data_IF_574934548789
#
_entry.id   IF_574934548789
#
_cell.length_a   1.000
_cell.length_b   1.000
_cell.length_c   1.000
_cell.angle_alpha   90.00
_cell.angle_beta   90.00
_cell.angle_gamma   90.00
#
_symmetry.space_group_name_H-M   'P 1'
#
loop_
_entity.id
_entity.type
_entity.pdbx_description
1 polymer ?
#
# COMPACT_ATOMS: atom_id res chain seq x y z
N UNK A 1 1.95 13.76 -30.58
CA UNK A 1 1.65 13.13 -32.31
C UNK A 1 0.56 13.66 -32.57
N UNK A 2 -0.67 12.83 -32.50
CA UNK A 2 -2.23 13.34 -33.07
C UNK A 2 -2.47 14.73 -32.92
N UNK A 3 -2.23 15.32 -31.97
CA UNK A 3 -2.71 16.97 -31.86
C UNK A 3 -1.82 17.73 -32.68
N UNK A 4 -0.29 17.69 -32.48
CA UNK A 4 0.48 18.08 -33.48
C UNK A 4 0.65 18.02 -34.91
N UNK A 5 -0.25 16.34 -35.41
CA UNK A 5 0.03 15.73 -36.75
C UNK A 5 1.32 15.28 -37.15
N UNK A 6 2.25 14.79 -36.09
CA UNK A 6 3.43 14.67 -36.28
C UNK A 6 3.71 12.87 -35.75
N UNK A 7 4.43 12.12 -36.73
CA UNK A 7 4.81 10.88 -36.28
C UNK A 7 5.79 10.84 -35.15
N UNK A 8 5.85 9.50 -34.44
CA UNK A 8 6.66 9.25 -33.13
C UNK A 8 8.23 9.70 -33.55
N UNK A 9 8.78 9.59 -34.63
CA UNK A 9 10.05 9.83 -35.38
C UNK A 9 10.60 11.46 -35.29
N UNK A 10 9.44 11.92 -35.28
CA UNK A 10 9.45 13.13 -35.78
C UNK A 10 9.66 14.77 -34.44
N UNK A 11 9.67 13.53 -33.31
CA UNK A 11 8.97 14.13 -32.01
C UNK A 11 10.57 15.01 -31.60
N UNK A 12 10.95 15.84 -31.39
CA UNK A 12 11.90 16.91 -30.65
C UNK A 12 11.74 17.15 -29.11
N UNK A 13 12.74 17.08 -28.94
CA UNK A 13 13.08 17.83 -27.23
C UNK A 13 12.02 18.93 -27.18
N UNK A 14 11.83 20.03 -27.72
CA UNK A 14 10.62 21.18 -27.67
C UNK A 14 9.61 20.41 -27.51
N UNK A 15 8.86 19.81 -28.57
CA UNK A 15 7.42 19.18 -28.18
C UNK A 15 7.75 18.27 -27.05
N UNK A 16 8.42 17.83 -26.29
CA UNK A 16 8.00 16.77 -25.27
C UNK A 16 8.26 17.87 -24.20
N UNK A 17 9.40 19.36 -24.07
CA UNK A 17 8.73 20.33 -23.40
C UNK A 17 7.39 21.22 -23.12
N UNK A 18 6.85 21.42 -24.23
CA UNK A 18 5.00 21.93 -24.75
C UNK A 18 4.27 20.60 -24.01
N UNK A 19 4.58 19.06 -24.36
CA UNK A 19 3.74 18.09 -23.63
C UNK A 19 3.87 18.18 -22.12
N UNK A 20 5.08 18.72 -21.24
CA UNK A 20 5.76 18.51 -20.09
C UNK A 20 5.02 19.89 -19.58
N UNK A 21 4.48 21.39 -19.91
CA UNK A 21 3.60 22.36 -19.55
C UNK A 21 2.02 21.82 -19.83
N UNK A 22 1.60 21.16 -20.84
CA UNK A 22 0.55 20.55 -21.12
C UNK A 22 0.17 19.21 -19.93
N UNK A 23 0.81 18.60 -19.35
CA UNK A 23 0.40 18.12 -18.18
C UNK A 23 0.21 18.86 -16.97
N UNK A 24 1.16 19.62 -16.85
CA UNK A 24 0.60 20.63 -15.50
C UNK A 24 -0.61 21.64 -15.82
N UNK A 25 -0.80 21.91 -16.79
CA UNK A 25 -2.14 22.25 -17.25
C UNK A 25 -2.99 22.08 -18.43
N UNK A 26 -3.66 21.35 -18.79
CA UNK A 26 -3.93 20.41 -19.90
C UNK A 26 -5.10 21.17 -20.57
N UNK A 27 -5.25 21.96 -21.55
CA UNK A 27 -5.76 23.04 -21.97
C UNK A 27 -6.17 22.78 -23.87
N UNK A 28 -7.45 22.87 -23.80
CA UNK A 28 -8.57 23.24 -23.11
C UNK A 28 -9.35 22.35 -22.21
N UNK A 29 -9.74 22.09 -21.10
CA UNK A 29 -10.02 21.51 -19.99
C UNK A 29 -10.97 20.75 -20.03
N UNK A 30 -12.07 21.02 -20.53
CA UNK A 30 -13.10 20.42 -21.20
C UNK A 30 -12.73 19.53 -22.35
N UNK A 31 -11.58 19.41 -22.88
CA UNK A 31 -11.55 18.11 -23.62
C UNK A 31 -10.74 17.06 -23.09
N UNK A 32 -10.02 17.86 -22.06
CA UNK A 32 -8.75 16.80 -21.50
C UNK A 32 -9.01 16.17 -20.05
N UNK A 33 -9.91 17.20 -19.25
CA UNK A 33 -9.88 16.74 -17.74
C UNK A 33 -11.23 16.65 -17.27
N UNK A 34 -11.13 15.28 -16.66
CA UNK A 34 -12.83 14.88 -16.63
C UNK A 34 -13.51 16.29 -15.37
N UNK A 35 -14.69 16.39 -15.86
CA UNK A 35 -15.43 17.49 -15.02
C UNK A 35 -15.77 17.23 -13.47
N UNK A 36 -15.99 15.88 -13.31
CA UNK A 36 -16.30 15.36 -12.30
C UNK A 36 -14.77 14.21 -11.59
N UNK A 37 -14.77 14.17 -9.85
CA UNK A 37 -13.76 13.22 -10.12
C UNK A 37 -14.20 11.93 -9.74
N UNK A 38 -15.48 11.42 -10.05
CA UNK A 38 -16.24 10.22 -10.87
C UNK A 38 -14.98 9.30 -11.86
N UNK A 39 -14.46 8.26 -11.96
CA UNK A 39 -14.02 7.19 -12.52
C UNK A 39 -15.02 7.02 -13.50
N UNK A 40 -15.15 7.41 -14.79
CA UNK A 40 -15.81 7.29 -15.88
C UNK A 40 -15.41 5.65 -16.90
N UNK A 41 -15.82 5.14 -17.32
CA UNK A 41 -15.60 3.84 -18.27
C UNK A 41 -15.03 4.71 -19.39
N UNK A 42 -14.00 4.20 -20.59
CA UNK A 42 -13.30 5.06 -21.32
C UNK A 42 -13.97 5.01 -22.42
N UNK A 43 -15.08 4.33 -22.81
CA UNK A 43 -16.37 4.08 -23.94
C UNK A 43 -17.16 5.12 -23.68
N UNK A 44 -17.44 6.04 -22.24
CA UNK A 44 -18.41 6.98 -21.89
C UNK A 44 -17.66 8.03 -22.37
N UNK A 45 -18.90 9.12 -23.09
CA UNK A 45 -18.98 10.21 -23.83
C UNK A 45 -18.25 11.64 -23.36
N UNK A 46 -18.52 11.48 -21.50
CA UNK A 46 -18.14 12.04 -20.82
C UNK A 46 -16.61 11.93 -20.27
N UNK A 47 -16.26 10.74 -20.88
CA UNK A 47 -14.74 10.01 -20.62
C UNK A 47 -13.74 11.58 -20.71
N UNK A 48 -12.14 11.54 -20.24
CA UNK A 48 -10.90 12.26 -20.13
C UNK A 48 -10.21 11.68 -19.89
N UNK A 49 -9.05 11.96 -20.27
CA UNK A 49 -7.78 10.95 -19.83
C UNK A 49 -7.45 11.65 -18.44
N UNK A 50 -7.44 12.66 -18.00
CA UNK A 50 -7.09 12.93 -16.93
C UNK A 50 -8.30 13.47 -16.09
N UNK A 51 -8.15 13.24 -14.59
CA UNK A 51 -8.53 13.52 -13.36
C UNK A 51 -8.57 15.03 -12.92
N UNK A 52 -7.27 15.66 -13.58
CA UNK A 52 -6.99 16.80 -13.02
C UNK A 52 -5.81 17.54 -13.56
N UNK A 53 -5.26 18.24 -13.70
CA UNK A 53 -3.89 18.83 -13.66
C UNK A 53 -3.05 17.90 -12.93
N UNK A 54 -1.53 17.48 -13.47
CA UNK A 54 -0.35 16.80 -12.26
C UNK A 54 0.24 17.31 -11.66
N UNK A 55 0.30 16.41 -10.64
CA UNK A 55 1.27 17.32 -9.79
C UNK A 55 3.32 17.14 -10.28
N UNK A 56 3.36 17.78 -9.73
CA UNK A 56 5.04 17.94 -9.88
C UNK A 56 5.37 16.42 -10.50
N UNK A 57 5.55 15.69 -9.03
CA UNK A 57 6.03 14.36 -8.62
C UNK A 57 5.01 13.39 -10.24
N UNK A 58 4.29 13.75 -10.48
CA UNK A 58 3.55 12.49 -11.56
C UNK A 58 4.25 13.00 -12.86
N UNK A 59 4.22 14.45 -13.47
CA UNK A 59 4.78 14.73 -14.42
C UNK A 59 6.16 14.43 -14.85
N UNK A 60 6.98 14.50 -13.50
CA UNK A 60 8.56 13.98 -13.82
C UNK A 60 8.45 12.46 -13.69
N UNK A 61 7.09 11.66 -13.54
CA UNK A 61 6.87 10.19 -13.36
C UNK A 61 6.64 9.72 -15.16
N UNK A 62 5.87 10.70 -15.89
CA UNK A 62 5.77 10.25 -16.97
C UNK A 62 6.54 10.55 -17.59
N UNK A 63 7.81 12.07 -17.58
CA UNK A 63 8.45 12.25 -18.39
C UNK A 63 9.63 11.14 -18.40
N UNK A 64 10.21 10.26 -17.70
CA UNK A 64 10.69 8.86 -17.23
C UNK A 64 10.09 7.79 -17.85
N UNK A 65 8.82 7.63 -17.76
CA UNK A 65 8.09 6.69 -18.92
C UNK A 65 8.70 7.25 -20.18
N UNK A 66 8.19 8.36 -20.61
CA UNK A 66 8.55 8.47 -21.83
C UNK A 66 10.17 8.34 -22.48
N UNK A 67 11.15 8.85 -21.48
CA UNK A 67 12.42 8.53 -21.68
C UNK A 67 13.04 7.28 -22.22
N UNK A 68 12.41 6.14 -21.33
CA UNK A 68 12.12 4.85 -21.09
C UNK A 68 11.85 4.34 -22.76
N UNK A 69 10.82 4.52 -23.38
CA UNK A 69 10.03 4.33 -24.36
C UNK A 69 11.02 5.04 -25.35
N UNK A 70 11.65 5.82 -25.40
CA UNK A 70 12.49 6.82 -26.78
C UNK A 70 13.86 5.59 -26.34
N UNK A 71 14.76 5.93 -25.08
CA UNK A 71 15.82 5.15 -25.19
C UNK A 71 15.33 3.36 -25.74
N UNK A 72 14.34 2.88 -25.60
CA UNK A 72 13.93 1.34 -26.23
C UNK A 72 14.04 1.41 -27.34
N UNK A 73 13.45 2.67 -28.47
CA UNK A 73 12.91 2.67 -29.77
C UNK A 73 14.18 3.22 -30.28
N UNK A 74 15.30 3.78 -30.01
CA UNK A 74 16.51 4.04 -30.30
C UNK A 74 17.00 2.91 -30.69
N UNK A 75 17.43 1.84 -29.46
CA UNK A 75 18.18 0.89 -28.86
C UNK A 75 17.66 -0.28 -30.61
N UNK A 76 16.12 -0.30 -30.47
CA UNK A 76 15.85 -1.50 -31.83
C UNK A 76 15.41 -0.48 -32.95
N UNK A 77 16.46 0.69 -33.13
CA UNK A 77 16.47 1.02 -34.49
C UNK A 77 15.30 1.35 -35.23
N UNK A 78 14.30 2.03 -34.27
CA UNK A 78 13.28 2.45 -34.96
C UNK A 78 13.69 3.81 -34.99
N UNK A 79 13.83 4.59 -33.94
CA UNK A 79 14.51 6.08 -34.06
C UNK A 79 16.49 6.05 -34.17
N UNK A 80 16.58 6.98 -34.83
CA UNK A 80 18.23 7.46 -34.56
C UNK A 80 18.44 8.39 -33.65
N UNK A 81 17.76 8.45 -32.73
CA UNK A 81 18.27 9.19 -31.37
C UNK A 81 17.20 9.09 -30.47
N UNK A 82 17.78 9.89 -29.09
CA UNK A 82 16.14 10.08 -28.00
C UNK A 82 16.21 11.09 -27.36
N UNK A 83 15.26 11.87 -27.81
CA UNK A 83 15.07 13.56 -27.28
C UNK A 83 15.03 14.11 -25.92
N UNK A 84 14.65 12.76 -25.43
CA UNK A 84 14.84 13.15 -23.69
C UNK A 84 16.67 12.60 -23.45
N UNK A 85 17.59 12.37 -24.05
CA UNK A 85 18.73 11.56 -23.72
C UNK A 85 19.29 13.05 -22.65
N UNK A 86 19.40 13.83 -23.21
CA UNK A 86 20.19 15.25 -22.41
C UNK A 86 19.11 15.85 -21.47
N UNK A 87 18.13 15.33 -21.29
CA UNK A 87 17.15 15.78 -20.09
C UNK A 87 17.73 15.29 -18.49
N UNK A 88 18.51 13.95 -19.15
CA UNK A 88 18.87 13.68 -17.57
C UNK A 88 20.18 14.64 -17.28
N UNK A 89 19.65 15.92 -16.21
CA UNK A 89 20.13 16.24 -14.77
C UNK A 89 20.49 14.93 -14.25
N UNK A 90 21.72 14.55 -14.27
CA UNK A 90 21.79 13.27 -13.06
C UNK A 90 21.79 14.17 -11.81
N UNK A 91 20.61 14.50 -11.03
CA UNK A 91 20.45 14.56 -9.98
C UNK A 91 20.73 14.05 -8.50
N UNK A 92 21.58 14.51 -7.76
CA UNK A 92 22.51 13.94 -6.92
C UNK A 92 21.09 12.78 -6.15
N UNK A 93 20.97 11.83 -6.11
CA UNK A 93 20.43 11.10 -4.95
C UNK A 93 20.34 11.95 -4.11
N UNK A 94 18.69 12.80 -3.73
CA UNK A 94 17.84 12.90 -2.85
C UNK A 94 18.26 12.43 -1.03
N UNK A 95 19.18 12.77 -0.37
CA UNK A 95 18.91 12.17 1.07
C UNK A 95 17.62 11.39 1.04
N UNK A 96 17.40 10.35 1.93
CA UNK A 96 16.08 9.81 2.67
C UNK A 96 15.62 10.93 3.27
N UNK A 97 14.77 11.62 3.41
CA UNK A 97 14.20 12.36 4.41
C UNK A 97 12.85 11.75 4.91
N UNK A 98 12.90 11.37 6.42
CA UNK A 98 11.07 10.69 7.15
C UNK A 98 10.84 12.21 6.96
N UNK A 99 9.87 12.48 5.82
CA UNK A 99 8.91 13.42 6.32
C UNK A 99 7.69 13.35 7.38
N UNK A 100 6.90 11.68 7.18
CA UNK A 100 5.63 11.05 8.32
C UNK A 100 6.27 10.31 8.70
N UNK A 101 6.14 9.95 9.80
CA UNK A 101 6.16 9.40 10.93
C UNK A 101 5.13 9.26 11.82
N UNK A 102 4.74 8.20 12.84
CA UNK A 102 3.75 8.99 13.99
C UNK A 102 5.06 8.73 15.55
N UNK A 103 4.86 9.44 16.10
CA UNK A 103 5.62 9.45 17.12
C UNK A 103 4.67 9.06 18.25
N UNK A 104 5.09 8.57 19.20
CA UNK A 104 4.56 8.02 20.80
C UNK A 104 3.24 8.76 21.36
N UNK A 105 3.34 9.84 21.29
CA UNK A 105 1.84 10.59 21.98
C UNK A 105 0.56 10.58 20.66
N UNK A 106 1.43 10.56 19.35
CA UNK A 106 0.43 10.56 18.07
C UNK A 106 0.29 8.57 18.24
N UNK A 107 0.52 7.94 18.64
CA UNK A 107 0.32 6.41 19.09
C UNK A 107 -0.66 6.08 19.46
N UNK A 108 -1.04 6.52 20.67
CA UNK A 108 -1.62 6.33 22.13
C UNK A 108 -3.09 6.79 21.29
N UNK A 109 -3.36 7.96 20.81
CA UNK A 109 -4.94 7.93 20.18
C UNK A 109 -5.29 7.07 19.60
N UNK A 110 -4.19 5.87 18.60
CA UNK A 110 -4.53 4.86 17.76
C UNK A 110 -4.61 3.98 18.22
N UNK A 111 -3.89 3.55 19.76
CA UNK A 111 -4.13 2.55 20.63
C UNK A 111 -5.21 2.58 21.30
N UNK A 112 -5.86 3.53 21.61
CA UNK A 112 -6.87 3.74 22.18
C UNK A 112 -8.09 3.74 21.49
N UNK A 113 -8.12 4.00 20.13
CA UNK A 113 -9.13 4.00 19.35
C UNK A 113 -9.45 2.44 19.06
N UNK A 114 -8.22 1.82 18.35
CA UNK A 114 -8.70 0.31 18.56
C UNK A 114 -8.96 -0.80 20.10
N UNK A 115 -8.46 -0.09 21.32
CA UNK A 115 -8.68 -0.41 22.54
C UNK A 115 -10.64 -0.45 22.79
N UNK A 116 -10.33 0.85 22.46
CA UNK A 116 -12.81 0.86 22.48
C UNK A 116 -13.24 0.53 21.36
N UNK A 117 -12.33 -0.37 20.34
CA UNK A 117 -13.82 -1.21 19.36
C UNK A 117 -14.31 -2.44 19.95
N UNK A 118 -15.42 -2.77 19.89
CA UNK A 118 -16.31 -4.03 20.42
C UNK A 118 -15.68 -4.89 20.85
N UNK A 119 -15.08 -5.17 21.58
CA UNK A 119 -14.83 -6.72 22.27
C UNK A 119 -16.02 -7.62 22.26
N UNK A 120 -15.48 -8.93 23.42
CA UNK A 120 -16.43 -9.97 23.77
C UNK A 120 -17.32 -9.14 24.88
N UNK A 121 -17.93 -8.02 24.64
CA UNK A 121 -18.94 -7.61 25.07
C UNK A 121 -20.64 -8.18 24.60
N UNK A 122 -21.17 -8.49 25.43
CA UNK A 122 -22.36 -9.08 25.01
C UNK A 122 -23.41 -8.62 24.05
N UNK A 123 -23.26 -7.31 23.91
CA UNK A 123 -23.92 -6.16 22.94
C UNK A 123 -23.32 -6.54 21.46
N UNK A 124 -21.93 -6.91 21.40
CA UNK A 124 -21.20 -6.53 19.88
C UNK A 124 -21.58 -7.76 19.48
N UNK A 125 -22.04 -7.96 18.05
CA UNK A 125 -21.91 -8.82 16.87
C UNK A 125 -21.03 -10.00 17.04
N UNK A 126 -20.88 -10.64 16.39
CA UNK A 126 -19.51 -12.17 16.43
C UNK A 126 -18.75 -10.92 14.99
N UNK A 127 -19.42 -10.40 13.90
CA UNK A 127 -18.79 -9.90 13.07
C UNK A 127 -17.74 -8.79 13.51
N UNK A 128 -18.63 -7.31 14.16
CA UNK A 128 -17.64 -6.83 14.91
C UNK A 128 -16.92 -6.90 15.62
N UNK A 129 -16.66 -7.91 16.53
CA UNK A 129 -15.56 -9.01 17.53
C UNK A 129 -14.36 -9.18 16.34
N UNK A 130 -14.24 -9.45 15.22
CA UNK A 130 -13.69 -10.03 14.31
C UNK A 130 -13.00 -8.86 13.40
N UNK A 131 -13.76 -8.26 13.22
CA UNK A 131 -13.05 -6.44 12.85
C UNK A 131 -12.59 -6.15 13.43
N UNK A 132 -12.46 -5.97 14.82
CA UNK A 132 -11.85 -5.00 16.09
C UNK A 132 -10.81 -5.98 16.26
N UNK A 133 -10.59 -7.62 16.00
CA UNK A 133 -9.64 -8.41 16.81
C UNK A 133 -8.35 -8.18 14.72
N UNK A 134 -8.79 -7.98 14.09
CA UNK A 134 -8.57 -7.88 12.76
C UNK A 134 -7.86 -6.57 12.57
N UNK A 135 -8.51 -4.90 13.25
CA UNK A 135 -7.54 -4.09 13.47
C UNK A 135 -6.74 -4.04 14.29
N UNK A 136 -6.70 -4.11 15.50
CA UNK A 136 -5.83 -4.70 16.42
C UNK A 136 -4.65 -5.55 16.24
N UNK A 137 -4.99 -6.33 15.29
CA UNK A 137 -3.97 -7.46 14.88
C UNK A 137 -2.76 -6.97 13.94
N UNK A 138 -3.83 -6.02 12.57
CA UNK A 138 -3.10 -5.39 11.77
C UNK A 138 -1.90 -4.08 12.04
N UNK A 139 -2.59 -3.33 13.29
CA UNK A 139 -1.74 -2.33 13.62
C UNK A 139 -0.82 -2.96 14.66
N UNK A 140 -0.54 -4.48 15.61
CA UNK A 140 0.36 -4.78 16.06
C UNK A 140 1.57 -5.16 15.31
N UNK A 141 1.12 -5.75 14.10
CA UNK A 141 2.15 -6.28 13.00
C UNK A 141 2.94 -5.05 12.69
N UNK A 142 2.18 -4.37 11.93
CA UNK A 142 2.47 -3.21 11.51
C UNK A 142 3.98 -1.92 11.89
N UNK A 143 3.07 -2.02 13.57
CA UNK A 143 4.10 -1.47 14.23
C UNK A 143 5.41 -2.30 15.11
N UNK A 144 5.13 -3.17 15.33
CA UNK A 144 6.29 -4.38 16.09
C UNK A 144 6.66 -4.72 15.11
N UNK A 145 6.08 -5.54 13.60
CA UNK A 145 7.09 -5.97 12.77
C UNK A 145 7.64 -5.46 11.73
N UNK A 146 7.26 -3.93 11.51
CA UNK A 146 7.36 -3.25 10.24
C UNK A 146 7.25 -3.54 8.57
N UNK A 147 6.26 -4.54 9.12
CA UNK A 147 6.06 -5.07 7.12
C UNK A 147 5.54 -4.08 6.57
N UNK A 148 6.10 -4.32 5.34
CA UNK A 148 5.45 -3.43 3.94
C UNK A 148 3.93 -4.28 3.95
N UNK A 149 3.08 -3.24 3.36
CA UNK A 149 1.54 -3.64 2.90
C UNK A 149 1.89 -4.71 1.98
N UNK A 150 2.41 -5.29 1.15
CA UNK A 150 2.75 -5.98 0.11
C UNK A 150 3.18 -7.47 0.74
N UNK A 151 3.96 -7.54 1.77
CA UNK A 151 4.61 -8.56 2.99
C UNK A 151 2.84 -8.79 4.15
N UNK A 152 2.56 -8.02 4.15
CA UNK A 152 1.21 -8.35 5.38
C UNK A 152 0.44 -9.12 4.39
N UNK A 153 0.21 -8.79 3.17
CA UNK A 153 -0.68 -9.48 2.13
C UNK A 153 -0.53 -10.68 1.47
N UNK A 154 1.08 -10.77 1.48
CA UNK A 154 1.57 -12.10 0.98
C UNK A 154 2.11 -13.26 2.15
N UNK A 155 1.79 -12.84 2.88
CA UNK A 155 2.32 -13.76 3.94
C UNK A 155 1.35 -14.58 4.48
N UNK A 156 1.68 -15.80 4.51
CA UNK A 156 1.20 -16.44 5.66
C UNK A 156 1.50 -17.34 7.05
N UNK A 157 0.13 -17.25 7.89
CA UNK A 157 0.51 -17.50 9.17
C UNK A 157 1.32 -18.72 9.99
N UNK A 158 1.88 -19.53 8.38
CA UNK A 158 2.74 -20.47 8.38
C UNK A 158 4.33 -19.73 8.45
N UNK A 159 4.55 -18.81 8.21
CA UNK A 159 6.00 -18.46 7.75
C UNK A 159 6.51 -17.78 9.28
N UNK A 160 5.61 -17.91 10.51
CA UNK A 160 6.08 -17.78 11.90
C UNK A 160 6.82 -19.23 12.34
N UNK A 161 7.85 -19.14 12.37
CA UNK A 161 8.59 -20.23 12.84
C UNK A 161 9.42 -19.64 14.27
N UNK A 162 9.62 -20.70 15.41
CA UNK A 162 10.44 -20.54 16.81
C UNK A 162 12.01 -21.13 16.20
N UNK A 163 13.16 -20.69 16.65
CA UNK A 163 14.49 -21.56 16.77
C UNK A 163 15.20 -21.19 18.03
N UNK A 164 15.41 -21.93 18.90
CA UNK A 164 16.54 -22.09 19.98
C UNK A 164 17.49 -21.21 19.80
N UNK A 165 18.02 -20.60 20.57
CA UNK A 165 19.27 -20.02 20.47
C UNK A 165 20.26 -20.91 21.13
N UNK A 166 21.54 -20.41 20.80
CA UNK A 166 23.09 -21.00 21.59
C UNK A 166 22.75 -20.76 23.16
N UNK A 167 22.03 -19.80 23.90
CA UNK A 167 21.76 -20.41 25.22
C UNK A 167 20.25 -21.46 25.65
N UNK A 168 19.71 -21.80 24.72
CA UNK A 168 18.63 -22.51 24.40
C UNK A 168 17.33 -21.60 24.95
N UNK A 169 17.44 -20.31 24.54
CA UNK A 169 15.82 -19.70 24.72
C UNK A 169 15.41 -19.66 23.24
N UNK A 170 13.96 -19.61 23.20
CA UNK A 170 13.30 -19.78 22.03
C UNK A 170 12.78 -18.61 21.41
N UNK A 171 13.63 -18.44 20.63
CA UNK A 171 13.25 -16.87 19.26
C UNK A 171 12.36 -17.15 18.09
N UNK A 172 11.76 -16.57 18.30
CA UNK A 172 10.16 -16.39 17.13
C UNK A 172 10.82 -15.17 16.13
N UNK A 173 10.39 -15.94 14.86
CA UNK A 173 10.82 -15.32 13.31
C UNK A 173 9.66 -15.24 12.89
N UNK A 174 9.53 -14.00 11.59
CA UNK A 174 8.30 -14.13 10.48
C UNK A 174 9.04 -14.16 9.22
N UNK A 175 9.05 -15.24 8.68
CA UNK A 175 9.53 -14.88 7.32
C UNK A 175 8.55 -14.33 6.30
N UNK A 176 9.28 -13.08 5.61
CA UNK A 176 8.21 -12.85 4.35
C UNK A 176 9.31 -11.97 3.25
N UNK A 177 8.34 -12.51 1.90
CA UNK A 177 8.49 -12.25 1.01
C UNK A 177 9.04 -10.77 0.41
N UNK A 178 9.29 -10.14 0.29
CA UNK A 178 9.74 -8.77 -0.01
C UNK A 178 9.69 -8.38 -1.57
N UNK A 179 9.99 -6.98 -2.12
CA UNK A 179 10.66 -6.48 -3.43
C UNK A 179 11.74 -7.31 -4.18
N UNK A 180 11.13 -7.68 -5.13
CA UNK A 180 12.01 -8.34 -5.95
C UNK A 180 12.26 -10.23 -5.27
N UNK A 181 10.97 -10.40 -5.08
CA UNK A 181 11.21 -12.08 -4.77
C UNK A 181 12.55 -12.32 -3.41
N UNK A 182 12.56 -11.44 -2.92
CA UNK A 182 13.81 -11.78 -1.80
C UNK A 182 13.14 -11.98 -0.28
N UNK A 183 13.61 -12.67 -0.03
CA UNK A 183 13.30 -13.55 1.44
C UNK A 183 13.78 -12.47 2.52
N UNK A 184 13.84 -12.43 3.81
CA UNK A 184 13.50 -11.78 4.80
C UNK A 184 13.16 -12.33 6.22
N UNK A 185 14.03 -12.14 7.37
CA UNK A 185 13.57 -12.40 8.21
C UNK A 185 12.85 -11.03 9.25
N UNK A 186 11.78 -10.92 9.63
CA UNK A 186 11.08 -10.56 10.86
C UNK A 186 11.70 -10.84 12.19
N UNK A 187 12.38 -10.39 13.42
CA UNK A 187 12.16 -10.88 14.71
C UNK A 187 10.64 -10.38 15.56
N UNK A 188 9.79 -11.85 15.18
CA UNK A 188 8.75 -11.53 15.91
C UNK A 188 8.60 -11.73 17.42
N UNK A 189 8.96 -10.51 18.35
CA UNK A 189 8.82 -10.40 19.48
C UNK A 189 7.70 -11.44 20.54
N UNK A 190 8.15 -11.53 21.23
CA UNK A 190 7.16 -11.96 22.39
C UNK A 190 5.45 -11.49 22.43
N UNK A 191 5.69 -10.04 22.29
CA UNK A 191 4.55 -8.98 21.97
C UNK A 191 3.74 -9.38 20.77
N UNK A 192 4.36 -9.36 19.34
CA UNK A 192 4.31 -9.90 18.43
C UNK A 192 3.58 -11.32 18.14
N UNK A 193 3.67 -12.44 18.70
CA UNK A 193 3.55 -13.66 19.26
C UNK A 193 2.18 -13.71 19.59
N UNK A 194 2.12 -13.12 20.81
CA UNK A 194 1.12 -12.91 22.12
C UNK A 194 -0.30 -12.44 21.11
N UNK A 195 0.28 -11.38 20.46
CA UNK A 195 -0.80 -10.38 19.78
C UNK A 195 -1.19 -11.78 18.49
N UNK A 196 -0.67 -11.87 17.77
CA UNK A 196 -0.82 -13.43 16.69
C UNK A 196 -1.88 -14.36 17.79
N UNK A 197 -1.38 -15.21 18.47
CA UNK A 197 -2.30 -16.16 19.50
C UNK A 197 -3.91 -15.49 19.69
N UNK A 198 -3.44 -13.60 19.93
CA UNK A 198 -5.29 -13.44 20.53
C UNK A 198 -5.49 -13.36 19.25
N UNK A 199 -4.94 -12.92 17.92
CA UNK A 199 -5.91 -12.73 17.14
C UNK A 199 -6.25 -14.16 16.27
N UNK A 200 -5.50 -15.21 16.01
CA UNK A 200 -6.07 -16.73 16.53
C UNK A 200 -7.10 -17.08 17.21
N UNK A 201 -7.36 -16.91 18.34
CA UNK A 201 -8.31 -17.11 19.30
C UNK A 201 -9.35 -16.48 19.23
N UNK A 202 -9.37 -15.60 18.94
CA UNK A 202 -10.80 -14.56 18.24
C UNK A 202 -11.46 -15.15 16.75
N UNK A 203 -10.43 -16.24 16.02
CA UNK A 203 -11.20 -17.27 14.98
C UNK A 203 -11.11 -18.10 15.12
N UNK A 204 -11.53 -18.76 16.46
CA UNK A 204 -11.21 -20.14 16.68
C UNK A 204 -10.35 -21.11 17.01
N UNK A 205 -8.96 -20.84 16.00
CA UNK A 205 -7.65 -21.28 15.60
C UNK A 205 -7.23 -21.37 17.13
N UNK A 206 -6.40 -22.90 17.03
CA UNK A 206 -4.93 -22.96 18.04
C UNK A 206 -3.80 -21.32 18.02
N UNK A 207 -3.54 -21.13 19.22
CA UNK A 207 -3.22 -19.91 19.44
C UNK A 207 -1.63 -19.99 18.56
N UNK A 208 -1.23 -21.25 18.09
CA UNK A 208 0.39 -20.90 17.10
C UNK A 208 0.07 -21.85 16.03
N UNK A 209 0.05 -21.24 14.79
CA UNK A 209 0.53 -21.08 13.47
C UNK A 209 0.88 -22.68 13.54
N UNK A 210 0.74 -23.74 12.61
CA UNK A 210 1.08 -25.07 11.92
C UNK A 210 1.93 -24.69 11.15
N UNK A 211 3.38 -25.40 11.60
CA UNK A 211 4.45 -25.39 10.19
C UNK A 211 3.54 -25.35 8.75
N UNK A 212 4.02 -25.47 7.57
CA UNK A 212 3.29 -25.14 6.44
C UNK A 212 1.73 -24.53 6.29
N UNK A 213 1.38 -23.94 7.23
CA UNK A 213 -0.05 -23.43 7.68
C UNK A 213 -0.30 -22.34 6.09
N UNK A 214 -0.88 -22.32 4.87
CA UNK A 214 -1.05 -21.54 4.12
C UNK A 214 -2.40 -20.15 4.73
N UNK A 215 -2.89 -20.11 5.95
CA UNK A 215 -3.86 -19.36 5.97
C UNK A 215 -3.14 -17.63 5.69
N UNK A 216 -3.44 -16.73 5.63
CA UNK A 216 -3.38 -15.37 4.99
C UNK A 216 -2.85 -14.82 6.50
N UNK A 217 -1.75 -14.18 6.80
CA UNK A 217 -2.22 -13.32 7.93
C UNK A 217 -3.19 -12.46 8.54
N UNK A 218 -3.67 -11.81 7.22
CA UNK A 218 -5.06 -11.38 7.67
C UNK A 218 -6.04 -12.10 6.97
N UNK A 219 -7.16 -12.39 7.87
CA UNK A 219 -8.11 -13.25 7.20
C UNK A 219 -9.34 -12.29 7.39
N UNK A 220 -9.84 -12.47 5.87
CA UNK A 220 -11.17 -12.33 6.27
C UNK A 220 -12.49 -12.18 6.69
N UNK A 221 -13.33 -11.02 7.26
CA UNK A 221 -14.36 -11.05 8.50
C UNK A 221 -15.69 -11.15 7.27
N UNK A 222 -15.74 -11.12 6.17
CA UNK A 222 -16.88 -11.41 5.53
C UNK A 222 -16.58 -12.95 4.53
N UNK A 223 -17.38 -13.79 4.22
CA UNK A 223 -17.74 -14.89 3.28
C UNK A 223 -16.68 -16.33 3.54
N UNK A 224 -17.03 -16.90 5.17
CA UNK A 224 -16.09 -17.37 5.88
C UNK A 224 -17.16 -18.60 5.51
N UNK A 225 -18.38 -18.79 5.34
CA UNK A 225 -19.01 -19.79 5.21
C UNK A 225 -19.20 -21.14 4.42
N UNK A 226 -17.64 -21.20 3.81
CA UNK A 226 -17.51 -22.29 2.67
C UNK A 226 -16.16 -22.89 2.40
N UNK A 227 -15.09 -21.81 3.37
CA UNK A 227 -14.30 -22.41 2.81
C UNK A 227 -12.65 -22.02 3.93
N UNK A 228 -12.92 -23.93 4.42
CA UNK A 228 -11.81 -24.14 4.71
C UNK A 228 -10.17 -24.60 4.60
N UNK A 229 -10.06 -25.06 3.34
CA UNK A 229 -9.12 -24.96 2.82
C UNK A 229 -8.62 -23.95 2.10
N UNK A 230 -9.28 -22.69 1.76
CA UNK A 230 -8.38 -21.34 0.79
C UNK A 230 -9.25 -20.28 1.23
N UNK A 231 -9.08 -20.04 2.24
CA UNK A 231 -8.88 -18.46 2.63
C UNK A 231 -8.36 -17.28 1.94
N UNK A 232 -8.65 -16.48 1.06
CA UNK A 232 -8.05 -15.97 0.05
C UNK A 232 -7.43 -14.83 1.33
N UNK A 233 -6.28 -14.18 1.67
CA UNK A 233 -6.12 -13.14 1.80
C UNK A 233 -6.75 -11.58 1.50
N UNK A 234 -6.54 -10.90 2.59
CA UNK A 234 -6.99 -9.24 2.01
C UNK A 234 -5.93 -8.51 0.95
N UNK A 235 -6.54 -7.64 0.06
CA UNK A 235 -6.08 -7.29 -0.36
C UNK A 235 -5.20 -5.95 -0.39
N UNK A 236 -4.39 -5.01 -1.06
CA UNK A 236 -3.70 -4.05 0.04
C UNK A 236 -4.68 -3.12 -0.16
N UNK A 237 -6.08 -3.02 -0.97
CA UNK A 237 -6.78 -2.06 -0.97
C UNK A 237 -7.96 -2.17 0.21
N UNK A 238 -7.64 -3.07 0.67
CA UNK A 238 -8.76 -3.71 2.28
C UNK A 238 -8.08 -3.15 2.96
N UNK A 239 -6.67 -3.57 2.84
CA UNK A 239 -5.66 -2.92 3.85
C UNK A 239 -5.88 -1.50 4.16
N UNK A 240 -5.86 -0.77 3.07
CA UNK A 240 -5.36 1.05 3.15
C UNK A 240 -6.76 1.09 3.51
N UNK A 241 -8.34 0.68 3.37
CA UNK A 241 -9.20 0.99 4.06
C UNK A 241 -9.66 0.96 5.69
N UNK A 242 -9.13 -0.64 5.81
CA UNK A 242 -9.10 -0.63 7.46
C UNK A 242 -8.23 0.27 8.29
N UNK A 243 -7.00 0.44 8.26
CA UNK A 243 -6.25 1.39 8.31
C UNK A 243 -6.52 2.77 8.31
N UNK A 244 -7.34 3.19 7.07
CA UNK A 244 -8.05 4.88 7.27
C UNK A 244 -9.63 4.74 8.31
N UNK A 245 -10.12 3.72 8.38
CA UNK A 245 -11.03 3.56 9.36
C UNK A 245 -10.23 3.92 10.59
N UNK A 246 -9.83 3.44 11.04
CA UNK A 246 -8.90 3.25 12.59
C UNK A 246 -8.10 4.54 12.98
N UNK A 247 -7.43 5.07 11.53
CA UNK A 247 -6.84 6.40 11.83
C UNK A 247 -7.99 7.47 11.95
N UNK A 248 -9.69 7.62 10.88
CA UNK A 248 -10.58 8.14 10.94
C UNK A 248 -11.02 8.51 12.71
N UNK A 249 -11.18 6.89 13.43
CA UNK A 249 -11.47 6.99 14.95
C UNK A 249 -10.62 7.39 15.34
N UNK A 250 -9.49 7.52 15.39
CA UNK A 250 -8.42 8.09 16.18
C UNK A 250 -8.21 9.45 16.46
N UNK A 251 -8.40 9.54 15.17
CA UNK A 251 -8.48 11.55 14.67
C UNK A 251 -10.30 11.82 14.84
N UNK A 252 -10.98 11.09 15.01
CA UNK A 252 -12.39 11.57 15.63
C UNK A 252 -12.60 11.50 17.23
N UNK A 253 -11.54 10.48 18.06
CA UNK A 253 -11.81 10.83 19.50
C UNK A 253 -10.66 12.00 19.63
N UNK A 254 -9.40 12.22 18.58
CA UNK A 254 -8.82 13.39 19.41
C UNK A 254 -9.22 14.72 19.62
N UNK A 255 -9.92 14.71 17.96
CA UNK A 255 -11.05 16.41 18.13
C UNK A 255 -12.33 16.41 19.39
N UNK A 256 -12.42 14.73 19.79
CA UNK A 256 -13.79 15.25 20.78
C UNK A 256 -13.33 15.58 22.50
N UNK A 257 -11.80 15.55 22.38
CA UNK A 257 -10.39 15.96 23.72
C UNK A 257 -10.51 17.40 23.92
N UNK A 258 -10.98 17.68 22.65
CA UNK A 258 -10.88 19.48 22.49
C UNK A 258 -9.56 19.54 22.53
N UNK A 259 -9.52 21.02 22.35
CA UNK A 259 -7.87 21.58 22.07
C UNK A 259 -7.11 21.44 23.70
N UNK A 260 -5.32 21.17 23.68
CA UNK A 260 -5.22 21.63 24.65
C UNK A 260 -4.65 23.06 24.95
#
# INVERSE_FOLDING_TARGET
MLQLGKPLSSLTHEDLLIYERFLVDPQPAARWVLASSKKLARGHFDWRPFAGPLSPASVRHALVILNALFAWLTEAGYLAGNPLALARRRRAPTQPRITRYLNHELWDPVKDAVAAMPRMTDTATARERLHAARCRWLLSVLYLGGLRAAEVTGTAMGAFFCRRDAQGVERWWLEVTGKGDKTGLVPATDELVAELARYRRAHGLAPTPRPGETRPLLLPVIGRKDRQHDEKGLSRGALHLILKEVFGLAAARLRARGPE
#
